data_IF_871007419743
#
_entry.id   IF_871007419743
#
_cell.length_a   1.000
_cell.length_b   1.000
_cell.length_c   1.000
_cell.angle_alpha   90.00
_cell.angle_beta   90.00
_cell.angle_gamma   90.00
#
_symmetry.space_group_name_H-M   'P 1'
#
loop_
_entity.id
_entity.type
_entity.pdbx_description
1 polymer ?
#
# COMPACT_ATOMS: atom_id res chain seq x y z
N UNK A 1 7.73 8.22 0.81
CA UNK A 1 8.72 8.83 -0.01
C UNK A 1 9.69 9.66 0.39
N UNK A 2 9.61 11.02 1.82
CA UNK A 2 10.09 11.57 2.71
C UNK A 2 11.06 11.12 3.14
N UNK A 3 11.15 10.45 3.68
CA UNK A 3 11.98 9.19 4.56
C UNK A 3 12.96 8.98 4.14
N UNK A 4 12.61 7.86 2.94
CA UNK A 4 13.57 7.23 2.11
C UNK A 4 14.25 8.40 1.64
N UNK A 5 14.04 9.76 0.77
CA UNK A 5 14.79 10.56 0.76
C UNK A 5 15.77 10.98 1.58
N UNK A 6 15.45 11.60 2.85
CA UNK A 6 16.13 11.54 4.11
C UNK A 6 16.82 10.80 4.28
N UNK A 7 16.90 9.62 3.98
CA UNK A 7 17.71 8.53 4.51
C UNK A 7 18.97 8.42 2.87
N UNK A 8 18.86 9.30 2.12
CA UNK A 8 19.66 9.30 1.01
C UNK A 8 19.46 8.39 -0.18
N UNK A 9 18.42 7.32 0.24
CA UNK A 9 18.08 6.18 -0.74
C UNK A 9 17.57 6.87 -1.89
N UNK A 10 17.87 6.44 -2.93
CA UNK A 10 17.76 6.54 -4.56
C UNK A 10 16.71 5.94 -5.26
N UNK A 11 15.33 7.03 -4.65
CA UNK A 11 14.22 6.09 -5.43
C UNK A 11 14.12 6.26 -7.01
N UNK A 12 14.20 5.30 -7.67
CA UNK A 12 13.45 5.11 -9.10
C UNK A 12 12.22 5.30 -9.12
N UNK A 13 11.21 4.81 -9.22
CA UNK A 13 9.82 4.87 -8.57
C UNK A 13 9.55 4.70 -7.38
N UNK A 14 8.09 5.95 -7.04
CA UNK A 14 7.22 6.03 -6.18
C UNK A 14 5.67 5.60 -6.77
N UNK A 15 5.10 4.42 -6.06
CA UNK A 15 4.10 4.32 -6.81
C UNK A 15 2.98 4.56 -5.36
N UNK A 16 1.34 5.25 -5.73
CA UNK A 16 0.56 5.56 -4.49
C UNK A 16 -0.81 5.52 -4.81
N UNK A 17 -1.36 4.63 -3.97
CA UNK A 17 -2.72 3.69 -4.39
C UNK A 17 -3.56 4.81 -3.45
N UNK A 18 -4.14 6.62 -2.98
CA UNK A 18 -4.50 7.16 -2.31
C UNK A 18 -5.49 7.65 -3.12
N UNK A 19 -6.67 7.80 -2.29
CA UNK A 19 -8.09 7.88 -3.31
C UNK A 19 -8.25 9.24 -2.30
N UNK A 20 -7.79 9.87 -1.12
CA UNK A 20 -7.85 10.86 -0.78
C UNK A 20 -7.76 11.89 -1.37
N UNK A 21 -8.45 13.48 -2.37
CA UNK A 21 -7.81 14.33 -3.13
C UNK A 21 -6.82 15.40 -2.95
N UNK A 22 -6.97 15.81 -1.67
CA UNK A 22 -6.30 16.42 -0.51
C UNK A 22 -5.22 16.26 -0.29
N UNK A 23 -4.86 14.87 0.20
CA UNK A 23 -3.93 14.16 0.49
C UNK A 23 -2.45 13.89 -0.61
N UNK A 24 -3.64 13.66 -2.10
CA UNK A 24 -2.70 13.60 -3.56
C UNK A 24 -2.48 14.72 -3.71
N UNK A 25 -3.28 16.03 -3.21
CA UNK A 25 -2.46 17.75 -3.53
C UNK A 25 -1.75 17.91 -3.02
N UNK A 26 -0.97 17.64 -2.01
CA UNK A 26 -0.41 17.70 -0.68
C UNK A 26 0.53 17.35 -0.94
N UNK A 27 0.75 16.03 -1.43
CA UNK A 27 2.11 14.91 -1.84
C UNK A 27 2.31 15.47 -3.16
N UNK A 28 1.70 15.73 -3.96
CA UNK A 28 1.97 16.26 -5.62
C UNK A 28 2.95 17.61 -4.99
N UNK A 29 2.34 18.67 -4.65
CA UNK A 29 3.00 19.93 -4.36
C UNK A 29 4.48 19.28 -2.92
N UNK A 30 4.15 18.79 -2.26
CA UNK A 30 5.55 18.39 -1.96
C UNK A 30 6.44 17.51 -2.77
N UNK A 31 6.63 16.39 -3.31
CA UNK A 31 7.35 15.45 -4.28
C UNK A 31 7.77 15.87 -5.34
N UNK A 32 7.89 17.31 -5.99
CA UNK A 32 7.60 17.95 -7.44
C UNK A 32 6.91 16.78 -8.19
N UNK A 33 5.56 16.10 -7.88
CA UNK A 33 5.11 15.66 -9.26
C UNK A 33 5.80 13.86 -9.19
N UNK A 34 7.04 13.54 -8.36
CA UNK A 34 7.34 12.28 -8.48
C UNK A 34 6.98 10.89 -8.18
N UNK A 35 5.76 11.15 -7.68
CA UNK A 35 4.64 10.42 -7.09
C UNK A 35 3.68 9.96 -7.98
N UNK A 36 3.99 8.99 -8.65
CA UNK A 36 2.75 7.98 -9.70
C UNK A 36 1.52 7.43 -8.86
N UNK A 37 0.78 8.37 -9.06
CA UNK A 37 -0.89 8.20 -8.72
C UNK A 37 -1.52 6.82 -9.05
N UNK A 38 -1.69 5.94 -8.69
CA UNK A 38 -2.10 4.35 -9.19
C UNK A 38 -3.93 4.53 -8.78
N UNK A 39 -4.80 3.65 -9.85
CA UNK A 39 -5.52 3.07 -9.03
C UNK A 39 -5.67 2.52 -7.66
N UNK A 40 -7.24 2.72 -6.67
CA UNK A 40 -7.52 2.07 -5.28
C UNK A 40 -6.89 0.73 -5.53
N UNK A 41 -6.55 0.19 -4.63
CA UNK A 41 -5.82 -1.02 -4.01
C UNK A 41 -7.02 -2.00 -4.31
N UNK A 42 -8.48 -1.83 -4.69
CA UNK A 42 -9.44 -3.11 -5.11
C UNK A 42 -9.37 -2.99 -6.24
N UNK A 43 -8.45 -2.24 -7.27
CA UNK A 43 -8.70 -1.87 -8.45
C UNK A 43 -7.26 -2.33 -9.23
N UNK A 44 -6.62 -2.51 -8.57
CA UNK A 44 -4.77 -3.05 -8.91
C UNK A 44 -5.07 -4.25 -9.58
N UNK A 45 -5.40 -4.78 -10.52
CA UNK A 45 -4.97 -6.05 -11.09
C UNK A 45 -3.39 -6.49 -11.33
N UNK A 46 -2.85 -7.67 -12.05
CA UNK A 46 -2.15 -8.50 -12.17
C UNK A 46 -1.20 -7.59 -13.29
N UNK A 47 -1.81 -7.25 -14.48
CA UNK A 47 -1.41 -6.56 -15.16
C UNK A 47 -0.86 -5.22 -15.06
N UNK A 48 -1.42 -4.52 -14.29
CA UNK A 48 -0.85 -2.95 -13.39
C UNK A 48 0.38 -3.32 -12.70
N UNK A 49 0.14 -4.48 -11.75
CA UNK A 49 1.53 -4.41 -10.96
C UNK A 49 2.68 -4.75 -12.09
N UNK A 50 2.53 -5.34 -13.06
CA UNK A 50 3.36 -5.58 -13.80
C UNK A 50 4.15 -4.72 -14.59
N UNK A 51 3.16 -3.65 -15.22
CA UNK A 51 3.47 -2.64 -15.63
C UNK A 51 4.43 -1.64 -14.66
N UNK A 52 4.04 -1.74 -13.69
CA UNK A 52 5.11 -0.76 -12.43
C UNK A 52 6.40 -1.66 -12.57
N UNK A 53 6.78 -2.65 -12.84
CA UNK A 53 8.02 -3.38 -12.68
C UNK A 53 8.37 -4.03 -11.41
N UNK A 54 9.65 -4.79 -11.48
CA UNK A 54 10.42 -5.50 -10.41
C UNK A 54 10.12 -4.24 -9.42
N UNK A 55 9.23 -4.47 -8.11
CA UNK A 55 8.62 -3.41 -6.57
C UNK A 55 9.75 -4.10 -5.32
N UNK A 56 10.56 -3.15 -5.24
CA UNK A 56 11.52 -3.44 -3.95
C UNK A 56 10.82 -3.67 -2.20
N UNK A 57 10.13 -2.52 -2.43
CA UNK A 57 9.51 -2.10 -0.95
C UNK A 57 8.19 -1.78 -1.29
N UNK A 58 6.90 -2.38 -0.16
CA UNK A 58 5.93 -2.41 -0.23
C UNK A 58 5.37 -1.78 1.21
N UNK A 59 4.76 -0.93 1.29
CA UNK A 59 4.39 -0.35 2.42
C UNK A 59 2.73 0.11 2.21
N UNK A 60 2.22 -0.39 3.40
CA UNK A 60 0.88 0.38 3.78
C UNK A 60 0.38 0.62 5.31
N UNK A 61 -0.64 0.69 5.46
CA UNK A 61 -1.28 0.76 6.51
C UNK A 61 -2.58 0.55 6.71
N UNK A 62 -2.99 -0.38 7.98
CA UNK A 62 -4.50 -0.91 7.49
C UNK A 62 -5.20 0.19 8.99
N UNK A 63 -6.27 0.57 8.72
CA UNK A 63 -7.24 1.62 9.64
C UNK A 63 -7.80 0.43 11.00
N UNK A 64 -7.54 1.26 12.10
CA UNK A 64 -8.19 0.19 12.98
C UNK A 64 -9.22 -0.59 13.61
N UNK A 65 -9.24 -1.82 13.61
CA UNK A 65 -10.33 -2.58 13.90
C UNK A 65 -11.25 -1.43 15.20
N UNK A 66 -12.40 -1.20 14.64
CA UNK A 66 -13.50 -0.29 15.62
C UNK A 66 -14.05 -1.40 16.11
N UNK A 67 -13.84 -2.42 16.13
CA UNK A 67 -14.79 -3.33 16.84
C UNK A 67 -14.49 -3.40 18.38
N UNK A 68 -15.18 -3.17 18.97
CA UNK A 68 -15.08 -2.89 20.43
C UNK A 68 -15.48 -4.70 21.28
N UNK A 69 -16.58 -5.17 20.36
CA UNK A 69 -16.94 -6.28 20.55
C UNK A 69 -16.93 -7.83 19.72
N UNK A 70 -16.10 -7.53 18.58
CA UNK A 70 -16.25 -8.47 17.31
C UNK A 70 -14.85 -9.54 17.46
N UNK A 71 -14.91 -10.34 17.61
CA UNK A 71 -13.09 -11.25 17.49
C UNK A 71 -12.62 -10.40 16.26
N UNK A 72 -10.90 -10.34 16.16
CA UNK A 72 -10.52 -10.10 15.07
C UNK A 72 -10.71 -11.07 14.06
N UNK A 73 -11.27 -12.66 13.53
CA UNK A 73 -11.77 -13.02 12.73
C UNK A 73 -12.77 -12.74 11.85
N UNK A 74 -13.64 -12.30 12.75
CA UNK A 74 -15.12 -11.47 12.07
C UNK A 74 -14.97 -10.17 11.44
N UNK A 75 -13.95 -9.11 11.91
CA UNK A 75 -13.39 -7.94 11.29
C UNK A 75 -12.76 -8.15 10.60
N UNK A 76 -11.78 -9.19 10.01
CA UNK A 76 -10.99 -9.25 8.63
C UNK A 76 -11.55 -9.96 7.90
N UNK A 77 -13.02 -10.33 7.59
CA UNK A 77 -13.61 -11.31 7.00
C UNK A 77 -15.43 -9.94 6.63
N UNK A 78 -15.92 -10.12 7.09
CA UNK A 78 -16.59 -9.39 7.20
C UNK A 78 -16.83 -7.72 6.59
N UNK A 79 -17.12 -7.74 5.40
CA UNK A 79 -17.61 -6.31 4.74
C UNK A 79 -18.11 -5.04 5.23
N UNK A 80 -18.13 -5.30 7.16
CA UNK A 80 -18.47 -4.35 7.50
C UNK A 80 -17.34 -3.33 8.31
N UNK A 81 -16.22 -3.64 8.42
CA UNK A 81 -15.07 -2.99 9.11
C UNK A 81 -13.85 -3.03 8.23
N UNK A 82 -12.75 -2.25 8.55
CA UNK A 82 -11.09 -1.79 8.29
C UNK A 82 -10.52 -2.97 7.43
N UNK A 83 -10.59 -4.07 7.87
CA UNK A 83 -9.46 -5.00 7.87
C UNK A 83 -9.76 -5.86 6.88
N UNK A 84 -10.76 -5.33 5.87
CA UNK A 84 -9.81 -5.69 4.23
C UNK A 84 -9.53 -4.63 3.77
N UNK A 85 -8.71 -3.73 4.28
CA UNK A 85 -7.40 -3.16 3.86
C UNK A 85 -5.91 -4.01 4.00
N UNK A 86 -6.21 -4.75 5.40
CA UNK A 86 -4.99 -5.62 5.53
C UNK A 86 -4.98 -6.81 4.56
N UNK A 87 -5.88 -7.68 4.16
CA UNK A 87 -6.26 -8.45 3.04
C UNK A 87 -5.57 -7.86 1.60
N UNK A 88 -6.34 -6.67 1.48
CA UNK A 88 -5.60 -6.44 0.07
C UNK A 88 -4.19 -5.65 0.03
N UNK A 89 -3.36 -5.17 1.05
CA UNK A 89 -2.41 -5.59 1.43
C UNK A 89 -1.45 -6.86 1.18
N UNK A 90 -1.99 -7.35 1.89
CA UNK A 90 -1.54 -9.24 1.49
C UNK A 90 -1.98 -8.95 0.54
N UNK A 91 -2.63 -9.29 -0.32
CA UNK A 91 -3.53 -9.64 -1.88
C UNK A 91 -2.12 -9.08 -2.86
N UNK A 92 -1.99 -7.58 -2.55
CA UNK A 92 -0.76 -6.49 -3.90
C UNK A 92 0.28 -7.60 -3.04
N UNK A 93 0.59 -7.62 -2.11
CA UNK A 93 2.25 -8.59 -1.87
C UNK A 93 2.19 -9.90 -2.16
N UNK A 94 1.56 -10.48 -2.40
CA UNK A 94 1.22 -12.12 -2.99
C UNK A 94 1.45 -11.71 -4.46
N UNK A 95 1.05 -10.76 -5.03
CA UNK A 95 0.66 -10.49 -7.27
C UNK A 95 1.99 -10.34 -6.71
N UNK A 96 2.74 -8.96 -6.25
CA UNK A 96 4.36 -8.99 -6.49
C UNK A 96 5.20 -10.11 -6.42
N UNK A 97 5.17 -10.36 -5.17
CA UNK A 97 6.06 -11.53 -5.01
C UNK A 97 5.67 -13.28 -6.22
N UNK A 98 4.50 -13.24 -7.26
CA UNK A 98 4.48 -13.61 -7.93
C UNK A 98 5.21 -13.07 -9.59
N UNK A 99 5.04 -11.84 -9.75
CA UNK A 99 5.89 -10.84 -11.53
C UNK A 99 7.49 -10.72 -10.54
N UNK A 100 7.54 -10.61 -9.07
CA UNK A 100 9.02 -10.16 -9.38
C UNK A 100 10.29 -11.33 -9.23
N UNK A 101 10.25 -12.08 -9.98
CA UNK A 101 10.69 -13.46 -10.37
C UNK A 101 11.61 -13.80 -9.26
N UNK A 102 11.42 -14.02 -8.10
CA UNK A 102 12.69 -14.38 -7.20
C UNK A 102 13.35 -13.12 -6.27
N UNK A 103 12.77 -11.86 -6.94
CA UNK A 103 13.44 -10.37 -6.32
C UNK A 103 13.37 -10.35 -4.66
N UNK A 104 14.25 -9.90 -4.06
CA UNK A 104 13.78 -10.00 -2.68
C UNK A 104 13.11 -8.69 -2.67
N UNK A 105 11.81 -8.91 -1.80
CA UNK A 105 10.84 -8.01 -1.22
C UNK A 105 11.04 -7.61 0.21
N UNK A 106 11.18 -6.20 0.45
CA UNK A 106 10.66 -5.40 1.86
C UNK A 106 9.43 -5.33 1.82
N UNK A 107 8.73 -5.33 3.30
CA UNK A 107 7.55 -5.16 2.96
C UNK A 107 7.46 -4.50 4.60
N UNK A 108 6.48 -3.25 4.71
CA UNK A 108 5.83 -2.95 5.75
C UNK A 108 4.15 -2.69 6.34
N UNK A 109 3.56 -3.33 7.00
CA UNK A 109 2.27 -3.24 7.29
C UNK A 109 2.36 -2.18 8.46
N UNK A 110 1.62 -1.33 8.92
CA UNK A 110 1.54 -0.42 10.20
C UNK A 110 0.11 -0.86 10.63
N UNK A 111 -0.81 -0.91 11.53
CA UNK A 111 -1.61 -1.32 11.93
C UNK A 111 -1.78 -0.43 13.68
N UNK A 112 -2.53 0.13 13.69
CA UNK A 112 -2.67 1.25 14.79
C UNK A 112 -3.60 -0.08 15.85
N UNK A 113 -2.55 -0.15 16.61
CA UNK A 113 -3.39 -0.90 18.10
C UNK A 113 -4.61 -0.57 18.48
N UNK A 114 -5.48 -0.87 19.30
CA UNK A 114 -6.80 -0.44 20.06
C UNK A 114 -6.47 0.61 21.02
#
# INVERSE_FOLDING_TARGET
KIALEKLGLKVDAYYSSESNTNAIEISKNHNKNSVVFVDSIENLTLEKIVAMGPIDLVLGSSPPEYSSNASIRKSLIENKGSGHYFLYFNHILHLIRLTNKSRHIFFLCENSNP
#
